data_IF_403846255718
#
_entry.id   IF_403846255718
#
_cell.length_a   1.000
_cell.length_b   1.000
_cell.length_c   1.000
_cell.angle_alpha   90.00
_cell.angle_beta   90.00
_cell.angle_gamma   90.00
#
_symmetry.space_group_name_H-M   'P 1'
#
loop_
_entity.id
_entity.type
_entity.pdbx_description
1 polymer ?
#
# COMPACT_ATOMS: atom_id res chain seq x y z
N UNK A 1 -2.09 -21.45 -14.30
CA UNK A 1 -1.25 -20.97 -13.81
C UNK A 1 -0.05 -20.29 -14.13
N UNK A 2 0.00 -19.17 -14.31
CA UNK A 2 1.25 -18.15 -14.81
C UNK A 2 2.50 -18.47 -13.66
N UNK A 3 3.68 -18.82 -14.10
CA UNK A 3 5.31 -18.82 -13.77
C UNK A 3 5.25 -17.39 -13.61
N UNK A 4 5.56 -16.90 -12.65
CA UNK A 4 6.18 -15.25 -12.70
C UNK A 4 7.30 -15.23 -12.08
N UNK A 5 8.22 -15.06 -13.66
CA UNK A 5 9.64 -15.36 -13.93
C UNK A 5 10.38 -14.17 -13.82
N UNK A 6 10.81 -13.84 -11.95
CA UNK A 6 11.67 -12.43 -11.78
C UNK A 6 13.37 -12.86 -12.27
N UNK A 7 14.29 -12.04 -13.08
CA UNK A 7 15.46 -12.25 -13.32
C UNK A 7 16.23 -12.24 -11.95
N UNK A 8 17.17 -13.30 -11.55
CA UNK A 8 17.50 -13.44 -10.45
C UNK A 8 18.92 -12.22 -10.02
N UNK A 9 18.77 -11.10 -11.28
CA UNK A 9 19.77 -10.15 -11.04
C UNK A 9 19.19 -8.30 -11.07
N UNK A 10 17.77 -8.33 -11.55
CA UNK A 10 17.68 -6.90 -11.54
C UNK A 10 17.01 -6.45 -10.32
N UNK A 11 17.12 -5.77 -9.84
CA UNK A 11 16.14 -5.03 -8.37
C UNK A 11 15.27 -3.91 -9.63
N UNK A 12 13.68 -4.91 -9.57
CA UNK A 12 12.61 -4.60 -10.31
C UNK A 12 11.61 -3.65 -9.22
N UNK A 13 12.11 -3.18 -8.15
CA UNK A 13 11.27 -2.74 -7.04
C UNK A 13 11.06 -1.60 -7.46
N UNK A 14 9.61 -1.27 -7.98
CA UNK A 14 8.69 0.10 -7.77
C UNK A 14 9.08 0.68 -6.73
N UNK A 15 9.40 -0.22 -5.94
CA UNK A 15 9.35 0.70 -4.40
C UNK A 15 10.83 0.76 -3.60
N UNK A 16 11.19 1.61 -2.61
CA UNK A 16 12.29 1.59 -1.90
C UNK A 16 11.66 1.68 -1.03
N UNK A 17 12.49 1.14 -0.06
CA UNK A 17 12.30 1.67 1.99
C UNK A 17 13.17 2.69 2.31
N UNK A 18 12.67 3.76 2.66
CA UNK A 18 13.03 5.05 2.86
C UNK A 18 14.35 4.72 3.83
N UNK A 19 14.53 3.61 4.85
CA UNK A 19 16.00 3.47 5.46
C UNK A 19 17.06 3.03 4.83
N UNK A 20 17.08 2.42 3.12
CA UNK A 20 17.97 1.77 2.66
C UNK A 20 18.70 3.20 2.26
N UNK A 21 17.89 4.13 1.85
CA UNK A 21 17.98 5.78 0.80
C UNK A 21 18.62 6.51 1.75
N UNK A 22 18.07 6.88 3.54
CA UNK A 22 18.43 7.62 4.01
C UNK A 22 19.45 7.95 4.42
N UNK A 23 19.80 9.36 4.03
CA UNK A 23 21.03 10.25 4.68
C UNK A 23 20.72 10.95 6.67
N UNK A 24 22.04 10.98 7.36
CA UNK A 24 22.24 11.33 8.20
C UNK A 24 21.40 12.99 7.97
N UNK A 25 22.17 14.30 6.81
CA UNK A 25 21.78 14.97 6.56
C UNK A 25 20.09 14.76 6.42
N UNK A 26 19.23 14.14 5.79
CA UNK A 26 17.56 13.57 5.68
C UNK A 26 16.91 14.09 7.30
N UNK A 27 17.58 13.11 8.17
CA UNK A 27 17.43 13.24 9.38
C UNK A 27 17.13 14.36 9.98
N UNK A 28 18.41 15.50 9.86
CA UNK A 28 18.40 16.37 10.41
C UNK A 28 17.64 17.04 9.59
N UNK A 29 17.70 17.37 8.49
CA UNK A 29 16.46 17.76 7.95
C UNK A 29 14.89 18.09 7.92
N UNK A 30 14.32 17.07 8.57
CA UNK A 30 13.14 16.70 8.76
C UNK A 30 12.92 17.02 10.03
N UNK A 31 14.26 16.51 10.58
CA UNK A 31 13.95 17.06 12.53
C UNK A 31 13.87 18.70 12.84
N UNK A 32 14.90 19.04 11.77
CA UNK A 32 14.71 20.78 11.47
C UNK A 32 12.95 21.14 10.76
N UNK A 33 12.70 20.80 10.20
CA UNK A 33 11.00 21.37 9.49
C UNK A 33 10.12 20.79 10.58
N UNK A 34 10.48 20.03 11.28
CA UNK A 34 9.10 19.87 12.59
C UNK A 34 9.15 21.51 13.83
N UNK A 35 10.35 22.10 13.37
CA UNK A 35 10.34 23.00 14.83
C UNK A 35 9.15 24.01 14.36
N UNK A 36 9.11 24.03 12.86
CA UNK A 36 8.08 25.29 12.46
C UNK A 36 7.03 24.78 13.11
N UNK A 37 5.98 23.68 13.53
CA UNK A 37 5.08 23.11 13.78
C UNK A 37 4.68 23.51 15.10
N UNK A 38 3.67 23.85 15.95
CA UNK A 38 3.00 23.28 17.37
C UNK A 38 3.37 22.03 17.97
N UNK A 39 3.24 22.32 19.11
CA UNK A 39 3.97 20.75 19.72
C UNK A 39 2.93 19.60 19.22
N UNK A 40 1.25 20.04 19.28
CA UNK A 40 0.50 18.90 19.03
C UNK A 40 1.17 17.97 17.51
N UNK A 41 1.00 19.11 16.31
CA UNK A 41 1.29 18.22 15.50
C UNK A 41 2.91 17.70 15.46
N UNK A 42 3.52 18.73 15.97
CA UNK A 42 5.28 18.42 16.09
C UNK A 42 5.21 16.29 16.77
N UNK A 43 4.80 16.74 17.64
CA UNK A 43 4.35 14.66 18.16
C UNK A 43 3.46 13.71 17.40
N UNK A 44 2.46 14.65 16.49
CA UNK A 44 1.95 13.72 15.32
C UNK A 44 3.05 13.26 14.35
N UNK A 45 3.96 14.11 13.90
CA UNK A 45 4.84 14.25 13.14
C UNK A 45 6.23 13.25 13.53
N UNK A 46 6.90 13.66 14.63
CA UNK A 46 7.71 13.02 14.82
C UNK A 46 7.93 11.07 15.18
N UNK A 47 8.15 10.71 14.15
CA UNK A 47 8.44 9.28 14.22
C UNK A 47 9.66 8.51 13.81
N UNK A 48 10.01 9.32 12.99
CA UNK A 48 11.85 8.21 13.12
C UNK A 48 12.77 8.09 14.19
N UNK A 49 13.37 7.12 14.20
CA UNK A 49 14.29 6.51 15.49
C UNK A 49 15.72 7.25 14.44
N UNK A 50 16.57 6.95 15.25
CA UNK A 50 17.92 7.38 14.94
C UNK A 50 18.40 7.04 13.73
N UNK A 51 17.41 5.68 12.97
CA UNK A 51 18.02 5.03 11.92
C UNK A 51 17.28 5.61 11.09
N UNK A 52 16.12 6.05 10.76
CA UNK A 52 14.94 6.28 10.39
C UNK A 52 14.10 5.77 10.09
N UNK A 53 14.01 4.74 11.14
CA UNK A 53 12.84 3.25 11.19
C UNK A 53 11.62 4.71 11.81
N UNK A 54 10.45 4.18 11.46
CA UNK A 54 9.63 5.01 11.75
C UNK A 54 8.27 4.98 10.58
N UNK A 55 6.91 4.66 10.93
CA UNK A 55 6.01 4.74 10.30
C UNK A 55 4.70 5.48 10.58
N UNK A 56 4.36 6.39 10.08
CA UNK A 56 2.53 6.92 10.42
C UNK A 56 2.28 7.61 8.94
N UNK A 57 0.57 7.74 8.54
CA UNK A 57 0.37 8.29 7.77
C UNK A 57 0.44 10.34 7.57
N UNK A 58 1.35 10.70 9.08
CA UNK A 58 1.14 12.16 8.71
C UNK A 58 2.92 12.29 8.32
N UNK A 59 3.34 11.40 9.09
CA UNK A 59 4.97 11.46 8.95
C UNK A 59 5.74 11.12 7.77
N UNK A 60 5.05 10.28 6.78
CA UNK A 60 5.46 9.41 5.37
C UNK A 60 4.61 10.64 4.55
N UNK A 61 4.05 11.52 4.77
CA UNK A 61 3.39 12.46 4.00
C UNK A 61 4.56 13.49 4.11
N UNK A 62 5.57 13.91 5.08
CA UNK A 62 5.91 14.95 5.45
C UNK A 62 7.50 14.28 4.88
N UNK A 63 7.62 13.34 4.74
CA UNK A 63 9.05 12.66 4.67
C UNK A 63 9.00 13.07 3.21
N UNK A 64 8.16 12.55 2.02
CA UNK A 64 8.12 12.46 0.87
C UNK A 64 8.29 13.79 0.44
N UNK A 65 7.66 14.96 0.73
CA UNK A 65 8.10 15.83 0.43
C UNK A 65 9.31 16.73 0.70
N UNK A 66 9.95 16.75 1.80
CA UNK A 66 11.68 16.59 2.21
C UNK A 66 12.61 16.03 0.98
N UNK A 67 11.99 14.51 0.68
CA UNK A 67 12.73 14.15 -0.38
C UNK A 67 12.49 14.19 -1.60
N UNK A 68 11.44 15.00 -1.87
CA UNK A 68 10.35 15.44 -3.84
C UNK A 68 10.16 13.77 -4.06
N UNK A 69 10.31 12.81 -3.45
CA UNK A 69 9.81 11.51 -3.82
C UNK A 69 8.40 10.93 -2.91
N UNK A 70 7.59 10.30 -4.78
CA UNK A 70 6.26 10.38 -4.16
C UNK A 70 6.34 8.79 -3.21
N UNK A 71 5.04 8.38 -2.65
CA UNK A 71 5.24 7.08 -1.48
C UNK A 71 4.58 6.51 -2.82
N UNK A 72 4.87 5.21 -2.20
CA UNK A 72 4.26 3.84 -2.96
C UNK A 72 3.09 3.84 -2.79
N UNK A 73 2.49 3.91 -4.17
CA UNK A 73 1.10 3.53 -4.56
C UNK A 73 0.61 2.18 -3.54
N UNK A 74 -0.57 1.52 -3.07
CA UNK A 74 -1.13 0.11 -2.58
C UNK A 74 -1.30 -0.89 -3.59
N UNK A 75 -1.16 -0.22 -4.64
CA UNK A 75 -0.89 -1.33 -6.42
C UNK A 75 0.70 -1.80 -6.29
N UNK A 76 1.48 -0.62 -6.49
CA UNK A 76 3.02 -0.60 -6.07
C UNK A 76 3.48 -1.43 -5.03
N UNK A 77 3.29 -1.09 -4.14
CA UNK A 77 3.69 -1.48 -2.68
C UNK A 77 2.80 -3.66 -2.63
N UNK A 78 1.76 -3.87 -3.23
CA UNK A 78 1.45 -5.11 -3.45
C UNK A 78 2.27 -6.11 -4.21
N UNK A 79 2.63 -4.99 -5.60
CA UNK A 79 3.46 -5.68 -6.53
C UNK A 79 4.71 -6.04 -6.22
N UNK A 80 5.39 -5.07 -5.50
CA UNK A 80 6.96 -5.70 -4.91
C UNK A 80 6.80 -6.57 -3.45
N UNK A 81 5.50 -6.53 -2.75
CA UNK A 81 5.86 -7.46 -1.62
C UNK A 81 5.47 -9.06 -2.57
N UNK A 82 4.57 -9.09 -3.72
CA UNK A 82 4.76 -10.26 -4.69
C UNK A 82 6.23 -10.88 -5.23
N UNK A 83 6.93 -9.79 -5.88
CA UNK A 83 8.30 -10.39 -6.24
C UNK A 83 9.50 -10.37 -5.23
N UNK A 84 9.29 -9.58 -3.93
CA UNK A 84 10.43 -9.74 -2.83
C UNK A 84 9.74 -9.51 -1.56
N UNK A 85 8.95 -10.83 -1.15
CA UNK A 85 8.48 -10.72 0.18
C UNK A 85 9.26 -10.79 1.20
N UNK A 86 10.14 -11.45 0.92
CA UNK A 86 11.40 -11.06 1.99
C UNK A 86 11.98 -9.88 2.64
N UNK A 87 12.05 -8.95 1.46
CA UNK A 87 11.98 -7.50 2.12
C UNK A 87 11.31 -6.98 3.03
N UNK A 88 9.81 -7.26 2.59
CA UNK A 88 8.75 -6.50 3.50
C UNK A 88 8.66 -7.34 4.76
N UNK A 89 9.05 -8.87 5.21
CA UNK A 89 8.58 -9.48 6.19
C UNK A 89 9.44 -8.69 7.49
N UNK A 90 8.80 -8.68 8.39
CA UNK A 90 9.62 -8.23 9.52
C UNK A 90 8.58 -6.37 9.33
N UNK A 91 8.82 -6.12 8.80
CA UNK A 91 8.69 -4.57 8.43
C UNK A 91 7.38 -4.36 8.93
N UNK A 92 6.37 -2.59 8.82
CA UNK A 92 5.19 -2.33 8.84
C UNK A 92 5.50 -0.98 8.03
N UNK A 93 4.35 -0.96 6.72
CA UNK A 93 4.43 0.31 5.76
C UNK A 93 2.70 0.48 5.60
N UNK A 94 2.31 1.94 5.58
CA UNK A 94 1.18 2.31 5.48
C UNK A 94 1.90 3.04 4.05
N UNK A 95 0.56 2.26 3.36
CA UNK A 95 0.18 2.86 1.82
C UNK A 95 -0.74 3.48 1.55
N UNK A 96 -2.05 4.07 2.33
CA UNK A 96 -3.31 4.39 2.27
C UNK A 96 -4.02 4.48 3.74
N UNK A 97 -5.04 5.32 3.73
CA UNK A 97 -6.33 5.79 4.73
C UNK A 97 -7.57 5.02 4.29
N UNK A 98 -8.66 4.41 4.73
CA UNK A 98 -9.31 3.71 4.81
C UNK A 98 -10.98 4.82 5.51
N UNK A 99 -11.66 5.14 4.39
CA UNK A 99 -12.99 5.84 5.83
C UNK A 99 -14.18 4.64 5.25
N UNK A 100 -14.48 4.70 6.39
CA UNK A 100 -16.03 4.09 6.78
C UNK A 100 -17.07 4.61 6.77
N UNK A 101 -16.68 5.48 7.78
CA UNK A 101 -18.01 6.15 8.43
C UNK A 101 -17.43 7.63 9.16
N UNK A 102 -18.16 8.38 9.61
CA UNK A 102 -17.84 9.43 10.18
C UNK A 102 -17.88 9.81 12.06
N UNK A 103 -17.98 8.34 12.54
CA UNK A 103 -17.70 8.43 13.81
C UNK A 103 -16.92 8.74 14.81
N UNK A 104 -15.82 7.83 14.22
CA UNK A 104 -14.91 8.21 15.60
C UNK A 104 -13.71 9.77 15.43
N UNK A 105 -13.80 10.43 14.75
CA UNK A 105 -12.62 11.68 15.23
C UNK A 105 -12.74 12.96 13.91
N UNK A 106 -12.40 14.08 14.51
CA UNK A 106 -12.41 15.04 13.48
C UNK A 106 -11.73 14.77 12.82
N UNK A 107 -10.93 14.09 12.22
CA UNK A 107 -10.13 13.71 10.80
C UNK A 107 -10.59 12.97 10.01
N UNK A 108 -11.35 11.82 10.28
CA UNK A 108 -13.26 11.34 9.73
C UNK A 108 -14.03 12.55 9.20
N UNK A 109 -14.05 12.79 9.98
CA UNK A 109 -15.35 14.29 9.76
C UNK A 109 -15.28 15.22 7.97
N UNK A 110 -13.44 15.95 9.11
CA UNK A 110 -13.04 16.31 7.51
C UNK A 110 -13.00 16.02 6.64
N UNK A 111 -12.44 14.46 6.38
CA UNK A 111 -11.99 14.03 5.08
C UNK A 111 -13.71 13.43 4.38
N UNK A 112 -14.16 13.20 5.06
CA UNK A 112 -15.83 13.14 4.89
C UNK A 112 -16.36 13.76 3.68
N UNK A 113 -15.89 15.00 4.55
CA UNK A 113 -17.02 16.58 4.20
C UNK A 113 -15.81 16.98 2.87
N UNK A 114 -14.90 16.55 2.53
CA UNK A 114 -14.17 17.07 1.07
C UNK A 114 -14.35 15.70 0.16
N UNK A 115 -14.52 14.73 0.60
CA UNK A 115 -15.26 13.21 -0.24
C UNK A 115 -16.78 13.38 -1.00
N UNK A 116 -17.50 14.32 0.35
CA UNK A 116 -18.74 14.85 0.06
C UNK A 116 -19.08 16.04 -1.10
N UNK A 117 -18.32 16.96 -1.19
CA UNK A 117 -17.87 17.88 -2.29
C UNK A 117 -17.86 17.29 -3.40
N UNK A 118 -17.23 16.32 -4.02
CA UNK A 118 -16.31 15.19 -5.02
C UNK A 118 -17.82 14.26 -4.84
N UNK A 119 -18.82 14.42 -4.04
CA UNK A 119 -19.47 13.16 -4.73
C UNK A 119 -19.65 12.06 -4.41
N UNK A 120 -18.47 11.52 -3.62
CA UNK A 120 -18.11 10.50 -2.89
C UNK A 120 -18.93 10.26 -1.17
N UNK A 121 -19.31 9.23 -1.27
CA UNK A 121 -20.09 8.86 0.44
C UNK A 121 -19.52 7.72 0.91
N UNK A 122 -18.51 7.70 1.44
CA UNK A 122 -17.91 6.40 2.45
C UNK A 122 -19.14 5.90 3.15
N UNK A 123 -19.46 4.40 3.02
CA UNK A 123 -20.37 4.01 3.79
C UNK A 123 -19.71 2.60 4.74
N UNK A 124 -20.12 1.79 5.69
CA UNK A 124 -19.11 0.76 5.86
C UNK A 124 -19.59 -0.09 5.07
N UNK A 125 -20.49 -0.97 3.90
CA UNK A 125 -20.70 -1.51 3.06
C UNK A 125 -19.28 -1.18 1.82
N UNK A 126 -19.51 0.12 1.59
CA UNK A 126 -18.84 0.73 0.18
C UNK A 126 -17.73 2.11 1.11
N UNK A 127 -16.52 1.15 1.55
CA UNK A 127 -15.39 2.33 2.37
C UNK A 127 -14.77 2.85 1.13
N UNK A 128 -14.42 4.11 1.92
CA UNK A 128 -13.10 4.90 0.31
C UNK A 128 -11.63 4.60 0.96
N UNK A 129 -10.97 4.36 0.23
CA UNK A 129 -9.94 4.18 0.25
C UNK A 129 -8.78 5.22 -0.08
N UNK A 130 -8.08 5.99 0.36
CA UNK A 130 -7.19 7.30 -0.15
C UNK A 130 -5.80 7.05 -0.19
N UNK A 131 -4.89 6.93 -0.95
CA UNK A 131 -3.38 7.11 -1.13
C UNK A 131 -2.94 7.88 0.01
N UNK A 132 -2.07 7.83 0.38
CA UNK A 132 -1.22 8.69 1.03
C UNK A 132 -0.67 10.09 -0.14
N UNK A 133 -0.56 9.48 -1.07
CA UNK A 133 -0.16 10.47 -2.65
C UNK A 133 -0.95 11.29 -3.13
N UNK A 134 -2.70 10.97 -2.69
CA UNK A 134 -3.45 11.68 -2.73
C UNK A 134 -4.08 12.88 -1.03
N UNK A 135 -2.71 12.98 -0.31
CA UNK A 135 -3.30 13.81 0.71
C UNK A 135 -1.91 14.63 0.88
N UNK A 136 -2.28 15.84 1.52
CA UNK A 136 -1.64 16.95 2.44
C UNK A 136 -1.91 17.12 3.69
N UNK A 137 -1.05 18.27 4.15
CA UNK A 137 -1.03 18.20 5.66
C UNK A 137 -1.09 19.57 5.78
N UNK A 138 -2.44 19.42 6.63
CA UNK A 138 -2.82 21.16 6.96
C UNK A 138 -2.73 21.39 8.85
N UNK A 139 -2.23 22.37 9.21
CA UNK A 139 -2.25 22.48 10.65
C UNK A 139 -4.16 22.11 11.07
N UNK A 140 -4.31 22.24 12.28
CA UNK A 140 -5.34 22.21 12.83
C UNK A 140 -5.65 21.89 14.05
N UNK A 141 -5.41 23.61 15.06
CA UNK A 141 -5.68 23.06 16.62
C UNK A 141 -7.14 22.55 17.16
N UNK A 142 -8.13 22.33 16.40
CA UNK A 142 -9.07 21.19 16.64
C UNK A 142 -8.81 19.83 16.40
N UNK A 143 -8.22 19.93 15.52
CA UNK A 143 -7.67 18.20 15.84
C UNK A 143 -6.88 17.86 16.68
N UNK A 144 -7.11 16.34 17.11
CA UNK A 144 -6.36 16.01 18.11
C UNK A 144 -4.65 15.98 17.61
N UNK A 145 -4.61 15.40 16.71
CA UNK A 145 -2.92 15.65 15.93
C UNK A 145 -2.38 16.95 15.51
N UNK A 146 -2.93 17.87 16.07
CA UNK A 146 -2.61 19.07 15.53
C UNK A 146 -2.78 19.57 14.18
N UNK A 147 -2.78 18.04 13.43
CA UNK A 147 -3.03 17.68 12.21
C UNK A 147 -4.03 17.34 11.61
N UNK A 148 -4.50 17.53 10.39
CA UNK A 148 -5.55 16.90 9.17
C UNK A 148 -4.86 16.82 7.79
N UNK A 149 -5.17 15.61 7.36
CA UNK A 149 -5.80 15.30 6.06
C UNK A 149 -6.21 16.23 4.94
N UNK A 150 -6.13 16.80 4.18
CA UNK A 150 -6.44 17.69 2.78
C UNK A 150 -6.16 16.62 1.27
N UNK A 151 -7.04 16.65 0.71
CA UNK A 151 -7.77 15.90 -0.81
C UNK A 151 -6.88 16.88 -1.51
N UNK A 152 -5.86 16.67 -2.11
CA UNK A 152 -4.93 16.67 -3.80
C UNK A 152 -5.44 16.43 -4.91
N UNK A 153 -6.41 15.77 -5.02
CA UNK A 153 -6.62 15.08 -5.99
C UNK A 153 -7.97 14.03 -6.59
N UNK A 154 -8.11 12.96 -7.58
CA UNK A 154 -9.47 12.55 -7.45
C UNK A 154 -9.00 11.17 -7.82
N UNK A 155 -7.81 10.62 -8.42
CA UNK A 155 -6.43 9.70 -9.03
C UNK A 155 -6.21 8.40 -7.89
N UNK A 156 -6.02 8.96 -6.64
CA UNK A 156 -5.80 8.42 -5.70
C UNK A 156 -7.34 7.91 -4.55
N UNK A 157 -8.12 8.22 -5.02
CA UNK A 157 -8.95 7.57 -4.33
C UNK A 157 -10.19 6.56 -5.35
N UNK A 158 -10.30 5.84 -4.01
CA UNK A 158 -11.36 4.29 -4.70
C UNK A 158 -12.34 4.31 -3.51
N UNK A 159 -13.07 3.84 -3.70
CA UNK A 159 -14.42 3.51 -3.14
C UNK A 159 -14.90 1.87 -3.84
N UNK A 160 -14.84 1.05 -2.64
CA UNK A 160 -14.48 -0.21 -2.76
C UNK A 160 -15.04 -1.58 -1.69
N UNK A 161 -15.91 -2.24 -2.34
CA UNK A 161 -16.32 -3.41 -0.78
C UNK A 161 -15.53 -3.80 0.38
N UNK A 162 -14.58 -4.33 -0.86
CA UNK A 162 -13.92 -5.18 -0.38
C UNK A 162 -12.95 -4.38 1.24
N UNK A 163 -13.23 -2.89 0.90
CA UNK A 163 -12.47 -2.89 2.28
C UNK A 163 -13.60 -2.55 3.39
N UNK A 164 -14.25 -3.04 3.43
CA UNK A 164 -15.94 -3.04 4.76
C UNK A 164 -15.02 -4.36 5.30
N UNK A 165 -15.97 -4.51 6.69
CA UNK A 165 -15.51 -5.26 7.65
C UNK A 165 -16.49 -6.74 7.51
N UNK A 166 -17.02 -6.69 6.12
CA UNK A 166 -17.85 -7.82 5.83
C UNK A 166 -16.80 -8.77 5.48
N UNK A 167 -15.82 -8.38 4.75
CA UNK A 167 -14.40 -9.22 4.38
C UNK A 167 -12.98 -8.99 5.53
N UNK A 168 -13.46 -8.89 6.85
CA UNK A 168 -12.62 -8.91 7.92
C UNK A 168 -12.18 -10.69 7.69
N UNK A 169 -11.37 -10.94 8.39
CA UNK A 169 -10.10 -12.11 8.54
C UNK A 169 -10.17 -13.10 7.10
N UNK A 170 -10.88 -12.40 5.90
CA UNK A 170 -11.06 -12.72 4.66
C UNK A 170 -9.47 -12.89 3.70
N UNK A 171 -8.99 -14.40 3.39
CA UNK A 171 -7.64 -14.80 2.95
C UNK A 171 -7.52 -14.38 1.46
N UNK A 172 -6.00 -13.80 1.16
CA UNK A 172 -5.74 -13.53 -0.38
C UNK A 172 -4.49 -13.81 -0.66
N UNK A 173 -4.35 -13.89 -1.76
CA UNK A 173 -3.05 -14.75 -2.16
C UNK A 173 -1.92 -13.22 -3.10
N UNK A 174 -3.00 -12.12 -3.50
CA UNK A 174 -2.35 -10.87 -4.59
C UNK A 174 -4.13 -10.16 -4.54
N UNK A 175 -3.22 -9.18 -5.36
CA UNK A 175 -4.36 -7.78 -5.23
C UNK A 175 -4.96 -7.85 -6.57
N UNK A 176 -5.80 -7.20 -7.24
CA UNK A 176 -5.77 -6.19 -8.33
C UNK A 176 -4.74 -5.01 -8.74
N UNK A 177 -5.14 -4.67 -9.85
CA UNK A 177 -4.31 -3.39 -10.17
C UNK A 177 -4.41 -2.18 -9.53
N UNK A 178 -5.68 -2.34 -8.70
CA UNK A 178 -5.42 -0.94 -7.77
C UNK A 178 -5.31 -1.42 -6.40
N UNK A 179 -4.65 -2.38 -6.28
CA UNK A 179 -4.11 -2.93 -4.99
C UNK A 179 -5.32 -3.41 -3.71
N UNK A 180 -6.36 -3.55 -4.21
CA UNK A 180 -7.72 -4.28 -3.65
C UNK A 180 -7.17 -6.00 -3.28
N UNK A 181 -7.32 -6.88 -2.36
CA UNK A 181 -7.29 -7.64 -1.87
C UNK A 181 -8.25 -9.12 -3.31
N UNK A 182 -7.74 -9.66 -3.49
CA UNK A 182 -8.39 -10.74 -4.57
C UNK A 182 -8.75 -12.05 -3.62
N UNK A 183 -9.85 -11.83 -2.63
CA UNK A 183 -10.22 -12.63 -1.71
C UNK A 183 -10.54 -13.92 -1.95
N UNK A 184 -10.18 -15.18 -1.58
CA UNK A 184 -10.70 -16.33 -2.09
C UNK A 184 -11.78 -16.90 -0.81
N UNK A 185 -12.60 -17.45 -1.80
CA UNK A 185 -13.23 -18.92 -0.87
C UNK A 185 -12.85 -19.75 -0.41
N UNK A 186 -13.67 -20.52 0.55
CA UNK A 186 -13.54 -21.52 0.93
C UNK A 186 -12.43 -22.46 -0.06
N UNK A 187 -13.88 -23.33 -0.85
CA UNK A 187 -13.19 -24.30 -2.30
C UNK A 187 -12.22 -23.91 -2.87
N UNK A 188 -11.53 -22.15 -2.92
CA UNK A 188 -10.49 -22.09 -3.70
C UNK A 188 -9.13 -22.59 -2.78
N UNK A 189 -9.21 -22.15 -1.55
CA UNK A 189 -8.17 -21.98 -0.25
C UNK A 189 -7.98 -24.03 -0.18
N UNK A 190 -8.93 -24.38 -0.40
CA UNK A 190 -8.64 -26.16 0.28
C UNK A 190 -7.96 -26.66 -1.41
N UNK A 191 -7.74 -25.96 -2.33
CA UNK A 191 -7.65 -26.64 -3.60
C UNK A 191 -5.80 -25.75 -3.56
N UNK A 192 -5.28 -25.11 -2.70
CA UNK A 192 -4.47 -24.51 -2.82
C UNK A 192 -2.76 -25.61 -2.74
N UNK A 193 -1.96 -25.23 -2.88
CA UNK A 193 -0.89 -26.10 -2.61
C UNK A 193 -0.09 -25.70 -1.47
N UNK A 194 0.66 -26.51 -0.79
CA UNK A 194 1.43 -26.30 0.84
C UNK A 194 2.07 -25.06 0.39
N UNK A 195 2.53 -24.75 -0.78
CA UNK A 195 3.74 -23.69 -1.18
C UNK A 195 3.19 -21.99 -1.11
N UNK A 196 1.40 -22.03 -1.83
CA UNK A 196 0.66 -21.58 -1.78
C UNK A 196 -0.22 -20.80 -0.85
N UNK A 197 -0.22 -21.87 -0.32
CA UNK A 197 -1.13 -21.64 1.80
C UNK A 197 0.03 -21.30 2.28
N UNK A 198 1.18 -21.38 2.36
CA UNK A 198 2.37 -20.78 3.17
C UNK A 198 2.71 -18.97 2.55
N UNK A 199 2.03 -18.40 1.31
CA UNK A 199 1.82 -17.30 0.75
C UNK A 199 0.66 -16.74 1.15
N UNK A 200 -0.45 -17.17 1.83
CA UNK A 200 -2.04 -16.99 2.09
C UNK A 200 -1.49 -15.64 3.48
N UNK A 201 -2.29 -14.84 3.00
CA UNK A 201 -2.21 -13.23 3.22
C UNK A 201 -3.95 -12.76 4.13
N UNK A 202 -4.09 -12.30 5.40
CA UNK A 202 -5.17 -12.41 5.54
C UNK A 202 -5.59 -10.67 5.69
N UNK A 203 -6.43 -10.19 5.38
CA UNK A 203 -7.09 -8.66 5.62
C UNK A 203 -7.64 -8.85 6.74
N UNK A 204 -7.62 -7.98 7.46
CA UNK A 204 -8.40 -7.96 8.91
C UNK A 204 -9.25 -6.06 8.71
N UNK A 205 -10.12 -6.06 8.91
CA UNK A 205 -11.03 -4.56 8.38
C UNK A 205 -11.68 -4.28 9.90
N UNK A 206 -11.64 -3.04 10.83
CA UNK A 206 -12.64 -2.70 11.49
C UNK A 206 -13.68 -2.60 11.16
N UNK A 207 -15.26 -2.20 12.03
CA UNK A 207 -16.32 -2.26 11.21
C UNK A 207 -16.54 -0.49 10.72
N UNK A 208 -15.60 -0.08 11.55
CA UNK A 208 -16.32 1.94 11.59
C UNK A 208 -15.23 2.29 11.17
N UNK A 209 -15.52 3.74 10.95
CA UNK A 209 -14.23 4.69 11.06
C UNK A 209 -13.08 4.96 10.14
N UNK A 210 -12.58 5.94 10.39
CA UNK A 210 -10.98 6.18 9.37
C UNK A 210 -9.66 5.48 10.13
N UNK A 211 -9.30 4.79 9.60
CA UNK A 211 -8.19 3.98 9.95
C UNK A 211 -7.02 3.73 8.37
N UNK A 212 -6.05 3.62 9.16
CA UNK A 212 -5.09 3.01 8.37
C UNK A 212 -5.10 1.76 7.71
N UNK A 213 -4.83 1.41 6.68
CA UNK A 213 -4.10 0.78 5.44
C UNK A 213 -2.82 0.10 5.66
N UNK A 214 -2.49 -1.18 6.61
CA UNK A 214 -1.28 -1.12 6.58
C UNK A 214 -0.71 -2.48 6.26
N UNK A 215 0.13 -2.43 5.40
CA UNK A 215 1.63 -3.85 5.57
C UNK A 215 1.61 -4.32 6.81
N UNK A 216 1.54 -5.32 7.54
CA UNK A 216 2.00 -5.60 8.58
C UNK A 216 3.56 -6.84 8.76
N UNK A 217 4.31 -7.19 9.49
CA UNK A 217 5.38 -8.33 9.46
C UNK A 217 5.14 -9.23 9.41
N UNK A 218 4.06 -9.92 9.07
CA UNK A 218 3.21 -11.20 8.42
C UNK A 218 2.84 -10.89 7.05
N UNK A 219 3.09 -9.77 6.00
CA UNK A 219 2.64 -9.46 5.20
C UNK A 219 1.02 -9.03 5.01
N UNK A 220 0.28 -9.58 6.47
CA UNK A 220 -1.06 -8.97 6.36
C UNK A 220 -1.30 -7.90 6.09
N UNK A 221 -3.10 -7.70 5.31
CA UNK A 221 -3.21 -6.36 5.05
C UNK A 221 -4.06 -5.79 6.18
N UNK A 222 -3.57 -4.77 7.02
CA UNK A 222 -4.06 -4.44 8.13
C UNK A 222 -5.15 -3.20 8.26
N UNK A 223 -6.41 -3.16 8.58
CA UNK A 223 -7.31 -1.60 8.70
C UNK A 223 -7.90 -1.75 9.86
N UNK A 224 -7.50 -2.12 11.13
CA UNK A 224 -8.05 -2.12 12.55
C UNK A 224 -6.92 -1.71 13.56
N UNK A 225 -6.27 -0.45 13.15
CA UNK A 225 -4.81 0.01 13.79
C UNK A 225 -5.33 0.42 15.45
N UNK A 226 -5.33 0.22 16.44
CA UNK A 226 -5.60 0.82 17.92
C UNK A 226 -5.08 1.98 18.10
N UNK A 227 -3.84 2.30 18.08
CA UNK A 227 -2.97 3.24 18.26
C UNK A 227 -2.93 4.83 17.38
N UNK A 228 -4.52 5.08 17.03
CA UNK A 228 -4.64 6.21 16.71
C UNK A 228 -4.26 6.26 14.82
N UNK A 229 -4.36 7.57 14.31
CA UNK A 229 -3.28 7.47 12.78
C UNK A 229 -2.22 8.38 13.38
N UNK A 230 -1.42 8.74 14.66
CA UNK A 230 -0.36 9.37 14.91
C UNK A 230 0.69 8.00 15.11
N UNK A 231 0.40 7.37 15.39
CA UNK A 231 0.89 5.89 16.23
C UNK A 231 2.23 5.55 15.46
N UNK A 232 3.59 5.44 15.69
CA UNK A 232 4.45 4.67 14.73
C UNK A 232 4.83 3.69 15.84
N UNK A 233 5.49 2.55 14.97
CA UNK A 233 5.88 1.56 14.78
C UNK A 233 7.22 1.28 15.03
N UNK A 234 8.65 0.83 15.63
CA UNK A 234 9.76 1.19 15.16
C UNK A 234 10.18 -0.38 13.95
N UNK A 235 9.19 -0.75 13.85
CA UNK A 235 9.41 -2.17 12.65
C UNK A 235 8.76 -0.55 11.33
N UNK A 236 8.63 0.23 11.39
CA UNK A 236 7.71 0.98 10.40
C UNK A 236 8.95 1.19 9.63
N UNK A 237 8.20 1.35 8.28
CA UNK A 237 8.99 1.90 6.92
C UNK A 237 8.06 2.79 6.08
N UNK A 238 9.11 3.80 5.78
CA UNK A 238 8.14 4.65 4.38
C UNK A 238 8.78 3.93 3.42
N UNK A 239 7.57 3.44 2.99
CA UNK A 239 7.62 3.07 1.11
C UNK A 239 7.50 4.08 0.36
N UNK A 240 9.15 4.29 -0.33
CA UNK A 240 8.87 5.03 -1.66
C UNK A 240 8.69 4.58 -2.88
N UNK A 241 7.98 5.44 -3.98
CA UNK A 241 7.95 5.18 -5.35
C UNK A 241 9.08 5.17 -6.27
N UNK A 242 10.16 4.10 -6.48
CA UNK A 242 11.05 4.39 -7.21
C UNK A 242 10.94 5.18 -8.96
N UNK A 243 11.38 6.61 -9.12
CA UNK A 243 10.82 7.00 -10.32
C UNK A 243 11.88 5.99 -11.36
N UNK A 244 10.98 4.78 -12.07
CA UNK A 244 11.70 4.51 -13.56
C UNK A 244 12.24 6.00 -13.99
N UNK A 245 13.65 5.69 -13.81
CA UNK A 245 14.36 6.50 -15.05
C UNK A 245 13.76 6.24 -16.73
N UNK A 246 13.50 6.55 -17.70
CA UNK A 246 12.85 6.79 -18.50
C UNK A 246 13.66 6.13 -19.80
N UNK A 247 15.08 5.76 -19.29
CA UNK A 247 16.02 5.37 -19.59
C UNK A 247 16.13 4.55 -20.19
N UNK A 248 15.67 3.30 -20.09
CA UNK A 248 15.33 1.71 -20.63
C UNK A 248 13.91 1.24 -20.71
N UNK A 249 12.47 1.99 -20.39
CA UNK A 249 11.44 1.14 -20.70
C UNK A 249 10.95 0.52 -22.36
N UNK A 250 12.24 0.88 -23.49
CA UNK A 250 12.05 0.00 -24.44
C UNK A 250 12.52 -1.50 -24.48
N UNK A 251 13.66 -1.21 -23.11
CA UNK A 251 14.24 -2.57 -23.48
C UNK A 251 13.46 -3.76 -22.59
N UNK A 252 12.76 -3.14 -21.40
CA UNK A 252 11.92 -3.80 -21.00
C UNK A 252 10.79 -4.29 -21.10
N UNK A 253 9.99 -3.01 -21.89
CA UNK A 253 9.36 -4.12 -22.79
C UNK A 253 9.36 -4.83 -23.93
N UNK A 254 10.58 -3.92 -24.72
CA UNK A 254 10.68 -5.59 -25.54
C UNK A 254 10.57 -7.30 -25.06
N UNK A 255 11.50 -6.96 -24.12
CA UNK A 255 12.11 -8.33 -22.78
C UNK A 255 10.10 -8.95 -22.41
N UNK A 256 9.43 -7.68 -22.22
CA UNK A 256 8.10 -8.12 -21.96
C UNK A 256 7.77 -9.14 -23.16
N UNK A 257 7.60 -8.49 -23.92
CA UNK A 257 6.83 -8.97 -25.40
C UNK A 257 7.46 -10.65 -25.70
N UNK A 258 9.03 -10.51 -25.68
CA UNK A 258 9.75 -12.16 -25.77
C UNK A 258 9.26 -12.95 -25.08
N UNK A 259 8.78 -12.65 -23.90
CA UNK A 259 8.87 -13.38 -23.07
C UNK A 259 7.07 -14.07 -23.16
N UNK A 260 6.09 -13.14 -23.25
CA UNK A 260 4.43 -13.24 -23.58
C UNK A 260 4.83 -14.21 -25.06
N UNK A 261 5.11 -13.79 -26.16
CA UNK A 261 5.55 -14.14 -27.01
C UNK A 261 5.30 -15.95 -27.14
N UNK A 262 7.10 -16.35 -26.26
CA UNK A 262 7.18 -17.58 -25.93
C UNK A 262 6.04 -18.23 -25.00
N UNK A 263 5.61 -17.37 -24.52
CA UNK A 263 4.48 -18.56 -23.24
C UNK A 263 3.23 -18.88 -24.04
N UNK A 264 2.52 -18.14 -24.69
CA UNK A 264 1.75 -18.50 -26.26
C UNK A 264 1.94 -19.45 -26.99
N UNK A 265 3.39 -19.71 -27.51
CA UNK A 265 4.05 -20.27 -27.97
C UNK A 265 4.16 -22.04 -27.17
N UNK A 266 4.70 -21.68 -26.45
CA UNK A 266 4.11 -23.04 -25.52
C UNK A 266 2.82 -23.53 -25.06
N UNK A 267 1.88 -22.75 -24.43
CA UNK A 267 0.62 -23.05 -24.45
C UNK A 267 -0.05 -23.63 -25.78
N UNK A 268 0.10 -23.28 -26.83
CA UNK A 268 -0.24 -23.73 -28.30
C UNK A 268 0.73 -25.20 -28.23
N UNK A 269 1.85 -25.21 -28.60
CA UNK A 269 2.34 -26.62 -28.38
C UNK A 269 1.01 -27.50 -27.10
N UNK A 270 1.46 -27.53 -26.11
CA UNK A 270 0.58 -27.88 -25.04
C UNK A 270 -1.26 -28.00 -25.67
N UNK A 271 -1.46 -27.45 -26.37
CA UNK A 271 -2.65 -27.75 -26.66
C UNK A 271 -3.06 -28.36 -27.78
N UNK A 272 -2.29 -28.08 -28.96
CA UNK A 272 -1.99 -28.42 -29.75
C UNK A 272 -1.81 -30.57 -29.68
N UNK A 273 -1.01 -31.20 -28.67
CA UNK A 273 -0.66 -32.23 -28.12
C UNK A 273 -1.80 -32.49 -27.52
N UNK A 274 -2.83 -32.06 -26.88
CA UNK A 274 -4.06 -32.48 -26.22
C UNK A 274 -5.12 -32.61 -27.05
N UNK A 275 -5.00 -31.80 -27.96
CA UNK A 275 -5.77 -32.27 -29.23
C UNK A 275 -5.92 -33.67 -29.45
N UNK A 276 -4.23 -33.92 -30.18
CA UNK A 276 -3.85 -34.87 -30.80
C UNK A 276 -4.45 -36.00 -29.70
N UNK A 277 -3.86 -36.22 -28.35
CA UNK A 277 -4.58 -37.12 -27.63
C UNK A 277 -6.08 -37.53 -27.81
N UNK A 278 -6.54 -36.27 -27.93
CA UNK A 278 -8.25 -36.05 -27.70
C UNK A 278 -9.12 -36.88 -28.82
N UNK A 279 -8.45 -36.90 -30.28
CA UNK A 279 -8.51 -37.92 -31.10
C UNK A 279 -8.14 -38.73 -31.87
N UNK A 280 -7.43 -39.74 -30.86
CA UNK A 280 -7.22 -40.94 -30.62
C UNK A 280 -8.14 -41.56 -29.89
#
# INVERSE_FOLDING_TARGET
MGIILTPENVDFSEVCLMDEIISRSFLEEYSESLKRYPETARNSLNIFDKKGRGSNVFGNILASRILGLPLASPSQLEHAVRLSPNTFRGIYVEPALVLRTLEDNYNARNLYSQLEKRNIKPTEENPVRISLNGLDLKEDSSSYYGLIHILTGEEEILQDERFSSKYDRRKFLTSDERGVPIFLTKGEIEKLSENEISKLRTFYARKRDLDRICLNRDLDLRSYWVRGLAGSSPSGRVALAKKFSSGNIGGYLSKLSKERDKQIRITNERYKRAVEIMNE
#
